data_IF_219048513578
#
_entry.id   IF_219048513578
#
_cell.length_a   1.000
_cell.length_b   1.000
_cell.length_c   1.000
_cell.angle_alpha   90.00
_cell.angle_beta   90.00
_cell.angle_gamma   90.00
#
_symmetry.space_group_name_H-M   'P 1'
#
loop_
_entity.id
_entity.type
_entity.pdbx_description
1 polymer ?
#
# COMPACT_ATOMS: atom_id res chain seq x y z
N UNK A 1 10.91 10.21 -51.75
CA UNK A 1 11.23 10.64 -50.79
C UNK A 1 10.34 11.30 -49.61
N UNK A 2 9.65 10.94 -48.33
CA UNK A 2 8.82 11.37 -47.61
C UNK A 2 9.74 11.32 -46.42
N UNK A 3 10.08 12.85 -45.87
CA UNK A 3 10.83 12.63 -44.32
C UNK A 3 9.67 12.65 -43.50
N UNK A 4 9.38 11.25 -42.42
CA UNK A 4 9.32 11.14 -41.28
C UNK A 4 9.37 12.73 -40.63
N UNK A 5 8.08 12.71 -39.38
CA UNK A 5 7.55 13.68 -38.73
C UNK A 5 8.13 13.59 -37.43
N UNK A 6 9.39 13.30 -37.10
CA UNK A 6 9.44 12.68 -35.63
C UNK A 6 9.63 14.21 -34.34
N UNK A 7 9.31 15.19 -34.67
CA UNK A 7 9.68 16.24 -33.87
C UNK A 7 8.06 16.62 -32.43
N UNK A 8 7.19 16.20 -32.98
CA UNK A 8 5.95 16.44 -32.37
C UNK A 8 5.75 15.26 -31.26
N UNK A 9 6.07 14.37 -30.78
CA UNK A 9 6.00 13.55 -30.02
C UNK A 9 6.79 13.86 -28.54
N UNK A 10 7.61 14.33 -28.46
CA UNK A 10 9.14 14.55 -27.52
C UNK A 10 8.70 16.10 -26.67
N UNK A 11 8.01 16.70 -27.90
CA UNK A 11 7.67 17.92 -26.93
C UNK A 11 6.34 17.92 -26.18
N UNK A 12 5.36 16.86 -26.47
CA UNK A 12 4.25 17.16 -25.67
C UNK A 12 4.74 16.28 -24.20
N UNK A 13 5.57 14.70 -24.36
CA UNK A 13 6.40 14.42 -23.07
C UNK A 13 6.54 15.47 -22.16
N UNK A 14 7.41 16.30 -22.55
CA UNK A 14 8.58 17.77 -22.01
C UNK A 14 7.05 18.22 -21.50
N UNK A 15 6.07 18.77 -22.01
CA UNK A 15 5.16 19.59 -21.76
C UNK A 15 4.02 19.23 -20.52
N UNK A 16 4.15 17.74 -20.72
CA UNK A 16 2.80 17.03 -19.17
C UNK A 16 3.59 17.46 -18.39
N UNK A 17 5.79 17.32 -18.09
CA UNK A 17 6.29 17.05 -17.12
C UNK A 17 6.23 18.38 -16.42
N UNK A 18 6.04 19.28 -17.37
CA UNK A 18 5.75 20.88 -16.34
C UNK A 18 4.81 21.43 -15.38
N UNK A 19 3.80 20.14 -15.56
CA UNK A 19 2.39 20.85 -15.25
C UNK A 19 2.52 20.66 -13.49
N UNK A 20 3.20 20.03 -12.64
CA UNK A 20 3.35 19.42 -11.49
C UNK A 20 4.41 19.78 -10.58
N UNK A 21 5.28 21.32 -11.06
CA UNK A 21 6.26 21.43 -10.32
C UNK A 21 5.93 21.91 -8.71
N UNK A 22 6.15 21.10 -8.19
CA UNK A 22 6.12 21.16 -6.63
C UNK A 22 6.98 22.25 -6.94
N UNK A 23 6.65 23.43 -6.67
CA UNK A 23 7.66 24.68 -5.99
C UNK A 23 7.97 24.81 -4.44
N UNK A 24 8.95 23.75 -4.24
CA UNK A 24 9.28 23.30 -2.95
C UNK A 24 10.01 24.73 -2.77
N UNK A 25 9.29 25.19 -1.41
CA UNK A 25 10.27 26.52 -1.16
C UNK A 25 11.28 25.77 -0.72
N UNK A 26 12.52 26.67 -1.28
CA UNK A 26 13.75 26.27 -0.97
C UNK A 26 14.12 25.66 0.61
N UNK A 27 14.16 24.75 1.21
CA UNK A 27 14.84 24.59 2.72
C UNK A 27 15.82 25.05 2.67
N UNK A 28 15.79 26.45 3.49
CA UNK A 28 17.26 27.19 3.87
C UNK A 28 18.36 26.79 4.57
N UNK A 29 17.91 25.22 5.37
CA UNK A 29 18.94 24.38 5.69
C UNK A 29 18.54 23.39 6.30
N UNK A 30 19.24 22.04 5.72
CA UNK A 30 18.77 20.68 6.40
C UNK A 30 18.71 20.64 7.89
N UNK A 31 18.15 20.59 8.63
CA UNK A 31 17.35 20.34 9.37
C UNK A 31 18.55 19.56 10.67
N UNK A 32 19.10 19.40 11.94
CA UNK A 32 20.57 19.07 12.95
C UNK A 32 19.33 17.58 13.30
N UNK A 33 20.64 16.94 13.10
CA UNK A 33 20.69 15.56 13.72
C UNK A 33 19.08 15.00 15.01
N UNK A 34 18.63 14.21 14.84
CA UNK A 34 17.60 14.01 15.85
C UNK A 34 18.43 13.04 16.68
N UNK A 35 19.05 13.45 17.65
CA UNK A 35 19.73 12.13 18.68
C UNK A 35 18.73 11.54 19.13
N UNK A 36 17.35 11.25 19.39
CA UNK A 36 16.74 10.26 19.82
C UNK A 36 16.19 9.70 19.28
N UNK A 37 15.83 9.95 17.81
CA UNK A 37 15.81 8.95 16.69
C UNK A 37 16.91 7.68 16.50
N UNK A 38 16.49 6.54 16.83
CA UNK A 38 17.27 5.33 16.39
C UNK A 38 17.06 4.67 14.99
N UNK A 39 18.34 4.11 14.99
CA UNK A 39 17.70 3.32 13.49
C UNK A 39 17.32 2.39 13.97
N UNK A 40 15.90 2.06 12.90
CA UNK A 40 14.95 0.85 12.61
C UNK A 40 15.27 -0.06 11.86
N UNK A 41 15.42 -1.65 12.54
CA UNK A 41 15.85 -2.37 11.40
C UNK A 41 14.78 -3.46 11.92
N UNK A 42 13.80 -3.55 10.81
CA UNK A 42 12.76 -4.93 10.35
C UNK A 42 13.64 -6.00 9.85
N UNK A 43 13.67 -6.86 10.81
CA UNK A 43 13.63 -8.58 10.49
C UNK A 43 12.71 -9.53 10.84
N UNK A 44 12.04 -9.84 9.91
CA UNK A 44 10.42 -10.16 9.93
C UNK A 44 10.31 -11.50 10.13
N UNK A 45 11.43 -12.65 9.77
CA UNK A 45 11.76 -13.74 9.98
C UNK A 45 12.22 -14.22 11.46
N UNK A 46 12.91 -13.05 12.26
CA UNK A 46 13.62 -13.11 13.18
C UNK A 46 13.25 -12.32 14.57
N UNK A 47 12.31 -11.34 14.67
CA UNK A 47 11.69 -10.26 15.19
C UNK A 47 10.28 -10.54 15.52
N UNK A 48 9.94 -11.36 16.34
CA UNK A 48 8.56 -11.99 17.19
C UNK A 48 8.14 -10.99 17.42
N UNK A 49 8.42 -9.39 17.77
CA UNK A 49 7.51 -8.37 18.08
C UNK A 49 7.04 -7.27 16.97
N UNK A 50 7.88 -7.25 15.78
CA UNK A 50 7.02 -6.98 14.68
C UNK A 50 5.54 -7.35 14.59
N UNK A 51 4.50 -6.49 14.30
CA UNK A 51 3.09 -6.74 14.53
C UNK A 51 2.83 -7.71 12.89
N UNK A 52 2.54 -8.68 13.28
CA UNK A 52 1.91 -9.43 12.57
C UNK A 52 0.84 -9.44 12.37
N UNK A 53 -0.22 -9.21 11.09
CA UNK A 53 -2.17 -9.43 11.18
C UNK A 53 -2.49 -9.84 10.28
N UNK A 54 -3.18 -10.44 10.49
CA UNK A 54 -4.54 -11.58 9.59
C UNK A 54 -5.62 -10.35 9.30
N UNK A 55 -5.86 -10.31 7.90
CA UNK A 55 -6.73 -9.42 7.00
C UNK A 55 -7.63 -10.17 6.19
N UNK A 56 -9.25 -10.70 6.62
CA UNK A 56 -9.50 -11.35 5.18
C UNK A 56 -8.85 -12.50 4.47
N UNK A 57 -8.20 -13.20 5.46
CA UNK A 57 -7.20 -14.01 4.60
C UNK A 57 -5.44 -13.73 3.79
N UNK A 58 -5.73 -12.11 4.23
CA UNK A 58 -4.42 -11.57 3.98
C UNK A 58 -3.17 -11.77 4.97
N UNK A 59 -1.82 -12.04 4.86
CA UNK A 59 -1.00 -11.72 6.32
C UNK A 59 -0.31 -10.29 5.68
N UNK A 60 -0.86 -9.47 6.87
CA UNK A 60 0.38 -8.30 6.57
C UNK A 60 1.30 -8.27 8.21
N UNK A 61 2.51 -7.85 7.74
CA UNK A 61 3.29 -7.75 8.70
C UNK A 61 4.01 -6.04 8.51
N UNK A 62 4.33 -5.28 9.41
CA UNK A 62 5.05 -4.00 9.97
C UNK A 62 5.79 -3.70 10.39
N UNK A 63 6.46 -3.62 8.80
CA UNK A 63 8.15 -3.75 9.04
C UNK A 63 8.49 -1.94 9.43
N UNK A 64 7.98 -1.17 8.96
CA UNK A 64 8.23 0.36 10.20
C UNK A 64 7.02 1.02 10.04
N UNK A 65 6.82 1.60 11.41
CA UNK A 65 5.44 2.02 11.54
C UNK A 65 5.82 3.63 11.48
N UNK A 66 4.42 4.65 11.76
CA UNK A 66 4.97 5.56 11.84
C UNK A 66 5.56 6.34 12.93
N UNK A 67 5.27 5.84 14.04
CA UNK A 67 6.17 6.00 14.84
C UNK A 67 8.03 5.94 14.55
N UNK A 68 8.28 4.49 13.73
CA UNK A 68 9.75 4.51 13.41
C UNK A 68 9.97 5.94 12.55
N UNK A 69 8.93 6.30 11.65
CA UNK A 69 9.46 7.16 10.57
C UNK A 69 8.52 8.74 10.77
N UNK A 70 8.84 9.09 12.23
CA UNK A 70 7.54 10.77 12.56
C UNK A 70 7.06 10.95 11.52
N UNK A 71 5.88 9.92 11.44
CA UNK A 71 4.69 9.63 11.07
C UNK A 71 4.71 10.09 9.07
N UNK A 72 5.91 9.84 8.75
CA UNK A 72 6.15 10.66 7.65
C UNK A 72 5.76 9.35 6.63
N UNK A 73 5.95 7.72 6.78
CA UNK A 73 5.40 7.01 6.20
C UNK A 73 5.16 5.47 6.87
N UNK A 74 4.59 4.86 6.90
CA UNK A 74 4.65 3.33 6.91
C UNK A 74 5.18 1.97 5.95
N UNK A 75 5.61 1.26 6.35
CA UNK A 75 6.12 0.30 5.50
C UNK A 75 5.36 -0.79 5.84
N UNK A 76 5.10 -1.63 4.71
CA UNK A 76 4.25 -3.10 5.58
C UNK A 76 4.56 -3.98 4.20
N UNK A 77 4.77 -5.24 4.64
CA UNK A 77 5.06 -6.40 4.17
C UNK A 77 3.93 -7.44 3.82
N UNK A 78 3.25 -7.79 1.94
CA UNK A 78 2.24 -8.43 2.06
C UNK A 78 2.10 -9.54 2.05
N UNK A 79 1.14 -10.58 2.62
CA UNK A 79 1.61 -11.85 2.13
C UNK A 79 -0.04 -12.03 1.12
N UNK A 80 -0.49 -12.32 -0.15
CA UNK A 80 -1.68 -12.26 -0.47
C UNK A 80 -2.15 -13.62 -1.23
N UNK A 81 -2.87 -14.49 -0.47
CA UNK A 81 -3.13 -15.93 -1.25
C UNK A 81 -3.86 -15.16 -2.07
N UNK A 82 -4.07 -17.16 -2.97
CA UNK A 82 -5.14 -16.84 -4.34
C UNK A 82 -6.58 -16.26 -3.64
N UNK A 83 -7.36 -15.09 -4.94
CA UNK A 83 -8.29 -14.68 -4.30
C UNK A 83 -8.36 -13.24 -3.01
N UNK A 84 -7.13 -13.47 -2.82
CA UNK A 84 -6.78 -12.19 -1.91
C UNK A 84 -6.47 -10.43 -2.10
N UNK A 85 -6.75 -9.65 -1.62
CA UNK A 85 -6.82 -8.41 -1.53
C UNK A 85 -7.66 -7.52 -1.62
N UNK A 86 -7.69 -6.72 -0.53
CA UNK A 86 -8.60 -5.16 -0.53
C UNK A 86 -9.61 -5.00 -2.00
N UNK A 87 -11.11 -5.04 -0.98
CA UNK A 87 -11.87 -4.71 -2.24
C UNK A 87 -11.81 -3.42 -2.31
N UNK A 88 -12.95 -2.17 -3.23
CA UNK A 88 -12.65 -0.99 -4.12
C UNK A 88 -13.04 0.19 -2.46
N UNK A 89 -12.08 1.05 -2.34
CA UNK A 89 -11.45 1.81 -1.52
C UNK A 89 -11.02 3.45 -1.82
N UNK A 90 -11.14 4.37 -1.54
CA UNK A 90 -9.80 5.32 -1.42
C UNK A 90 -9.31 5.96 0.01
N UNK A 91 -8.69 6.32 -0.45
CA UNK A 91 -7.90 6.79 0.92
C UNK A 91 -7.32 8.43 0.22
N UNK A 92 -6.69 9.33 1.67
CA UNK A 92 -6.38 10.85 1.26
C UNK A 92 -4.58 10.60 1.52
N UNK A 93 -3.90 9.74 1.47
CA UNK A 93 -2.79 9.25 1.25
C UNK A 93 -2.21 8.98 -0.28
N UNK A 94 -0.64 9.09 -0.56
CA UNK A 94 0.04 8.28 -1.08
C UNK A 94 -0.12 6.70 -0.48
N UNK A 95 -0.34 5.74 -1.39
CA UNK A 95 0.50 4.20 -1.34
C UNK A 95 0.70 3.99 -2.34
N UNK A 96 1.41 3.03 -2.28
CA UNK A 96 3.05 2.45 -3.23
C UNK A 96 2.97 1.24 -2.78
N UNK A 97 3.04 0.26 -3.93
CA UNK A 97 2.71 -0.93 -3.91
C UNK A 97 4.21 -1.56 -5.05
N UNK A 98 5.43 -2.27 -4.31
CA UNK A 98 6.22 -2.65 -4.94
C UNK A 98 5.86 -4.36 -5.20
N UNK A 99 5.77 -5.22 -6.24
CA UNK A 99 5.52 -6.72 -6.09
C UNK A 99 6.81 -7.16 -6.00
N UNK A 100 7.44 -7.91 -5.17
CA UNK A 100 8.32 -8.50 -4.73
C UNK A 100 8.22 -10.00 -5.58
N UNK A 101 6.65 -10.74 -5.44
CA UNK A 101 6.74 -12.36 -5.63
C UNK A 101 5.38 -12.69 -6.51
N UNK A 102 5.27 -12.90 -7.50
CA UNK A 102 4.39 -13.58 -8.28
C UNK A 102 3.33 -12.04 -9.35
N UNK A 103 2.08 -12.06 -8.99
CA UNK A 103 1.18 -10.99 -9.91
C UNK A 103 0.02 -10.64 -9.46
N UNK A 104 -0.17 -9.55 -9.60
CA UNK A 104 -1.47 -8.55 -9.13
C UNK A 104 -2.80 -7.89 -10.30
N UNK A 105 -3.99 -8.53 -10.74
CA UNK A 105 -4.42 -7.66 -11.09
C UNK A 105 -4.75 -6.32 -9.79
N UNK A 106 -4.83 -4.80 -10.68
CA UNK A 106 -5.02 -3.71 -10.02
C UNK A 106 -6.42 -3.19 -10.67
N UNK A 107 -7.21 -2.56 -9.64
CA UNK A 107 -8.05 -1.85 -10.80
C UNK A 107 -8.26 -0.17 -10.28
N UNK A 108 -7.59 0.59 -10.77
CA UNK A 108 -7.40 1.71 -10.68
C UNK A 108 -8.31 3.30 -11.40
N UNK A 109 -9.52 3.60 -11.05
CA UNK A 109 -10.65 4.32 -11.53
C UNK A 109 -11.05 3.44 -12.35
N UNK A 110 -11.62 2.47 -12.24
CA UNK A 110 -12.56 1.56 -12.96
C UNK A 110 -11.59 1.02 -14.32
N UNK A 111 -9.97 0.84 -14.69
CA UNK A 111 -9.09 0.46 -15.37
C UNK A 111 -8.56 -0.83 -14.68
N UNK A 112 -8.87 -1.70 -15.49
CA UNK A 112 -7.70 -2.68 -14.42
C UNK A 112 -6.36 -3.09 -15.64
N UNK A 113 -5.53 -3.25 -14.89
CA UNK A 113 -3.98 -3.85 -15.10
C UNK A 113 -3.15 -4.43 -14.40
N UNK A 114 -2.17 -5.98 -14.82
CA UNK A 114 -1.62 -6.36 -14.06
C UNK A 114 -0.18 -6.06 -13.94
N UNK A 115 0.37 -6.21 -12.50
CA UNK A 115 1.39 -5.46 -11.66
C UNK A 115 2.16 -7.00 -11.46
N UNK A 116 3.49 -7.18 -12.14
CA UNK A 116 4.12 -8.25 -11.82
C UNK A 116 5.62 -7.75 -10.85
N UNK A 117 6.22 -8.89 -10.44
CA UNK A 117 7.43 -8.88 -9.87
C UNK A 117 8.42 -7.99 -10.40
N UNK A 118 8.89 -7.11 -9.54
CA UNK A 118 9.87 -6.46 -10.04
C UNK A 118 9.41 -4.81 -10.31
N UNK A 119 8.02 -4.71 -10.43
CA UNK A 119 6.84 -3.31 -10.81
C UNK A 119 6.63 -2.63 -9.47
N UNK A 120 6.84 -2.16 -10.08
CA UNK A 120 6.09 -0.49 -8.72
C UNK A 120 5.12 -0.27 -9.39
N UNK A 121 3.75 0.63 -8.18
CA UNK A 121 3.07 1.41 -8.89
C UNK A 121 2.98 2.46 -7.89
N UNK A 122 1.84 3.20 -8.17
CA UNK A 122 1.72 3.97 -7.62
C UNK A 122 0.14 4.90 -7.23
N UNK A 123 -0.54 4.57 -6.02
CA UNK A 123 -1.61 4.91 -5.96
C UNK A 123 -1.99 6.82 -5.73
N UNK A 124 -2.32 7.50 -6.39
CA UNK A 124 -2.41 8.76 -6.24
C UNK A 124 -3.59 8.80 -4.48
N UNK A 125 -3.52 10.15 -3.65
CA UNK A 125 -4.33 10.13 -2.77
C UNK A 125 -6.03 10.32 -3.47
N UNK A 126 -6.89 10.00 -2.93
CA UNK A 126 -8.74 10.47 -2.97
C UNK A 126 -8.66 9.23 -4.41
N UNK A 127 -7.42 8.22 -5.28
CA UNK A 127 -8.13 7.66 -6.18
C UNK A 127 -8.83 6.76 -5.89
N UNK A 128 -10.27 6.25 -6.49
CA UNK A 128 -10.75 4.66 -6.03
C UNK A 128 -9.61 3.43 -6.81
N UNK A 129 -9.19 2.28 -6.01
CA UNK A 129 -8.71 1.97 -6.33
C UNK A 129 -9.18 0.19 -5.76
N UNK A 130 -8.64 -0.43 -6.28
CA UNK A 130 -8.42 -1.96 -5.31
C UNK A 130 -6.98 -3.01 -6.29
N UNK A 131 -6.90 -4.32 -5.16
CA UNK A 131 -6.63 -5.03 -6.26
C UNK A 131 -6.81 -6.64 -6.03
N UNK A 132 -6.14 -7.80 -6.91
CA UNK A 132 -6.81 -8.80 -6.33
C UNK A 132 -5.26 -9.95 -6.85
N UNK A 133 -4.86 -10.69 -5.76
CA UNK A 133 -4.56 -11.66 -6.72
C UNK A 133 -5.15 -13.03 -7.37
N UNK A 134 -5.27 -12.44 -8.28
CA UNK A 134 -5.84 -13.36 -9.59
C UNK A 134 -5.20 -14.79 -9.72
N UNK A 135 -4.19 -15.12 -9.10
CA UNK A 135 -3.53 -15.94 -9.82
C UNK A 135 -3.55 -17.27 -8.91
N UNK A 136 -3.01 -18.46 -8.95
CA UNK A 136 -3.20 -19.77 -8.23
C UNK A 136 -1.80 -19.49 -6.70
N UNK A 137 -1.10 -18.88 -6.86
CA UNK A 137 -0.09 -18.81 -5.77
C UNK A 137 -0.07 -17.42 -5.47
N UNK A 138 0.47 -17.65 -3.56
CA UNK A 138 0.41 -16.69 -3.28
C UNK A 138 1.70 -15.76 -3.99
N UNK A 139 1.11 -13.82 -3.87
CA UNK A 139 1.83 -12.99 -3.89
C UNK A 139 2.41 -12.28 -2.64
N UNK A 140 3.32 -11.61 -3.29
CA UNK A 140 3.88 -11.24 -1.69
C UNK A 140 4.68 -9.80 -2.74
N UNK A 141 4.17 -8.04 -1.40
CA UNK A 141 4.39 -7.08 -2.14
C UNK A 141 4.82 -5.93 -1.03
N UNK A 142 5.38 -4.84 -1.10
CA UNK A 142 5.57 -4.11 0.19
C UNK A 142 4.38 -3.52 -0.55
N UNK A 143 4.36 -2.51 0.24
CA UNK A 143 3.35 -1.35 0.34
C UNK A 143 3.60 -0.19 1.10
N UNK A 144 3.67 0.94 0.99
CA UNK A 144 4.55 2.15 1.90
C UNK A 144 3.02 3.06 1.76
N UNK A 145 2.38 3.50 2.36
CA UNK A 145 1.56 4.55 3.03
C UNK A 145 2.41 5.99 3.40
N UNK A 146 1.99 7.34 2.93
CA UNK A 146 2.82 8.54 3.14
C UNK A 146 1.47 9.89 2.89
N UNK A 147 1.46 10.22 4.33
CA UNK A 147 1.92 9.86 5.67
C UNK A 147 1.50 8.62 6.00
N UNK A 148 2.21 7.87 7.22
CA UNK A 148 2.00 7.04 8.14
C UNK A 148 0.27 7.17 8.43
N UNK A 149 -0.11 6.16 9.37
CA UNK A 149 -1.35 5.80 9.77
C UNK A 149 -2.28 4.54 9.04
N UNK A 150 -2.20 4.21 8.38
CA UNK A 150 -2.58 2.79 7.77
C UNK A 150 -2.36 1.43 8.10
N UNK A 151 -1.55 1.16 9.23
CA UNK A 151 -0.61 0.37 9.90
C UNK A 151 -1.39 0.26 10.97
N UNK A 152 -1.91 0.86 11.61
CA UNK A 152 -3.06 1.50 12.73
C UNK A 152 -3.88 1.30 12.29
N UNK A 153 -4.82 1.67 11.42
CA UNK A 153 -6.08 0.57 10.49
C UNK A 153 -6.23 -0.59 10.86
N UNK A 154 -5.32 -1.75 10.07
CA UNK A 154 -4.92 -2.71 10.23
C UNK A 154 -4.48 -3.19 11.22
N UNK A 155 -3.93 -3.04 12.32
CA UNK A 155 -4.05 -3.42 13.71
C UNK A 155 -5.14 -3.50 14.34
N UNK A 156 -5.82 -2.35 14.25
CA UNK A 156 -7.26 -2.22 15.15
C UNK A 156 -8.33 -2.88 14.27
N UNK A 157 -8.26 -3.11 12.71
CA UNK A 157 -9.15 -3.91 12.18
C UNK A 157 -8.93 -5.15 12.40
N UNK A 158 -7.66 -6.09 11.83
CA UNK A 158 -7.19 -7.30 12.17
C UNK A 158 -7.15 -7.86 13.44
N UNK A 159 -6.68 -9.31 13.27
CA UNK A 159 -6.42 -10.25 14.09
C UNK A 159 -4.64 -10.55 14.23
N UNK A 160 -4.63 -10.19 15.54
CA UNK A 160 -2.99 -10.62 15.56
C UNK A 160 -2.67 -11.85 15.18
N UNK A 161 -1.67 -12.53 14.84
CA UNK A 161 -0.94 -13.79 14.20
C UNK A 161 0.21 -13.66 14.38
N UNK A 162 0.78 -14.93 14.80
CA UNK A 162 2.10 -15.32 15.26
C UNK A 162 3.23 -15.00 14.28
N UNK A 163 3.12 -15.12 12.67
CA UNK A 163 4.42 -14.68 12.16
C UNK A 163 3.44 -14.23 10.64
N UNK A 164 4.30 -14.11 9.80
CA UNK A 164 4.46 -13.21 8.41
C UNK A 164 3.78 -14.27 7.85
N UNK A 165 4.01 -15.61 7.76
CA UNK A 165 3.87 -16.81 7.03
C UNK A 165 3.11 -17.33 7.94
N UNK A 166 1.83 -17.00 8.53
CA UNK A 166 0.48 -17.46 9.06
C UNK A 166 -0.30 -17.26 8.05
N UNK A 167 -1.24 -19.05 7.85
CA UNK A 167 -1.97 -18.66 6.86
C UNK A 167 -3.18 -17.86 7.36
N UNK A 168 -4.04 -16.77 7.26
CA UNK A 168 -4.99 -16.48 8.00
C UNK A 168 -5.97 -17.44 7.85
N UNK A 169 -7.07 -17.33 9.21
CA UNK A 169 -8.16 -18.65 8.92
C UNK A 169 -9.21 -18.07 7.80
N UNK A 170 -9.80 -19.24 7.45
CA UNK A 170 -10.73 -18.71 6.69
C UNK A 170 -11.85 -17.96 7.59
N UNK A 171 -12.34 -16.74 7.41
CA UNK A 171 -13.56 -16.53 8.32
C UNK A 171 -15.10 -17.04 7.77
N UNK A 172 -15.78 -17.66 8.58
CA UNK A 172 -16.83 -17.80 8.15
C UNK A 172 -18.00 -16.41 7.54
N UNK A 173 -19.30 -16.95 7.21
CA UNK A 173 -20.12 -15.79 6.34
C UNK A 173 -20.33 -14.44 7.53
N UNK A 174 -20.32 -15.19 8.96
CA UNK A 174 -21.23 -14.27 10.09
C UNK A 174 -19.82 -13.77 10.62
N UNK A 175 -18.61 -13.99 10.58
CA UNK A 175 -17.35 -13.19 10.76
C UNK A 175 -16.96 -12.12 10.06
N UNK A 176 -16.86 -12.70 8.66
CA UNK A 176 -16.98 -11.97 7.24
C UNK A 176 -17.44 -10.24 7.57
N UNK A 177 -19.22 -10.56 7.89
CA UNK A 177 -19.98 -10.05 7.65
C UNK A 177 -19.45 -9.11 8.89
N UNK A 178 -19.14 -8.99 10.29
CA UNK A 178 -18.61 -8.77 11.16
C UNK A 178 -17.06 -7.55 10.77
N UNK A 179 -16.46 -8.28 10.51
CA UNK A 179 -15.04 -7.70 10.23
C UNK A 179 -15.37 -6.57 9.14
N UNK A 180 -16.06 -6.68 8.14
CA UNK A 180 -16.65 -5.78 7.04
C UNK A 180 -16.97 -4.51 8.15
N UNK A 181 -18.09 -4.85 8.73
CA UNK A 181 -18.72 -4.15 9.38
C UNK A 181 -17.47 -3.08 10.57
N UNK A 182 -16.99 -3.64 11.09
CA UNK A 182 -16.26 -3.40 11.81
C UNK A 182 -14.83 -2.13 10.48
N UNK A 183 -14.65 -2.63 9.77
CA UNK A 183 -13.62 -2.08 8.95
C UNK A 183 -14.39 -0.63 8.78
N UNK A 184 -15.50 -1.09 8.00
CA UNK A 184 -16.69 0.65 7.77
C UNK A 184 -16.56 1.50 8.66
N UNK A 185 -16.86 0.92 10.04
CA UNK A 185 -17.13 1.85 11.50
C UNK A 185 -15.39 2.51 11.55
N UNK A 186 -14.36 1.97 11.36
CA UNK A 186 -13.37 2.44 11.25
C UNK A 186 -12.04 3.28 10.43
N UNK A 187 -13.02 2.53 9.52
CA UNK A 187 -12.27 3.33 8.23
C UNK A 187 -12.08 4.87 8.20
N UNK A 188 -12.95 5.86 8.31
CA UNK A 188 -13.24 7.23 8.25
C UNK A 188 -11.77 7.23 9.32
N UNK A 189 -11.71 7.23 10.73
CA UNK A 189 -11.22 7.61 11.44
C UNK A 189 -9.36 7.59 10.63
N UNK A 190 -9.30 6.76 10.15
CA UNK A 190 -7.88 6.26 9.39
C UNK A 190 -7.89 6.71 7.87
N UNK A 191 -9.20 8.00 7.82
CA UNK A 191 -8.98 8.70 6.58
C UNK A 191 -9.23 7.80 5.09
N UNK A 192 -9.93 6.54 5.32
CA UNK A 192 -10.07 5.84 4.16
C UNK A 192 -11.51 5.55 4.53
N UNK A 193 -12.14 5.62 2.89
CA UNK A 193 -13.66 5.37 2.78
C UNK A 193 -13.59 3.63 1.85
N UNK A 194 -14.43 2.76 2.38
CA UNK A 194 -14.66 1.41 1.74
C UNK A 194 -15.85 1.95 0.57
N UNK A 195 -15.63 1.50 -0.79
CA UNK A 195 -16.49 1.73 -1.29
C UNK A 195 -17.37 0.93 -1.77
N UNK A 196 -18.43 0.52 -2.38
CA UNK A 196 -19.28 -0.42 -2.74
C UNK A 196 -18.79 -0.56 -4.02
N UNK A 197 -18.95 -2.82 -4.30
CA UNK A 197 -18.65 -3.56 -5.34
C UNK A 197 -19.76 -3.10 -6.32
#
# INVERSE_FOLDING_TARGET
MARGNEGGEVTERNRLMNKHAITAQPISAIPPDDLQRELAVARPNENEKLPHIALMGDTYTVLLSGDDTDGRYCLIDMLIPPGGGPGPHRHDFEESFTILEGEIETTFRGKKSVVRAGETINIPANAPHSFRNASQNPVRLLCICAPAGQEKFFAEVGIAVASRATVALALDEAAQNEFIKKAQDLAPKYRTELLKR
#
